data_IF_480502832289
#
_entry.id   IF_480502832289
#
_cell.length_a   1.000
_cell.length_b   1.000
_cell.length_c   1.000
_cell.angle_alpha   90.00
_cell.angle_beta   90.00
_cell.angle_gamma   90.00
#
_symmetry.space_group_name_H-M   'P 1'
#
loop_
_entity.id
_entity.type
_entity.pdbx_description
1 polymer ?
#
# COMPACT_ATOMS: atom_id res chain seq x y z
N UNK A 1 8.49 -1.26 16.45
CA UNK A 1 7.78 -1.04 15.56
C UNK A 1 6.43 -2.42 15.61
N UNK A 2 6.81 -3.45 15.84
CA UNK A 2 6.00 -4.69 15.99
C UNK A 2 4.77 -4.47 17.52
N UNK A 3 5.70 -3.87 18.84
CA UNK A 3 5.40 -4.08 19.83
C UNK A 3 4.05 -2.97 19.96
N UNK A 4 3.92 -2.09 19.02
CA UNK A 4 2.77 -0.99 18.97
C UNK A 4 1.59 -2.11 18.17
N UNK A 5 1.82 -3.02 17.71
CA UNK A 5 0.38 -4.07 16.98
C UNK A 5 -0.05 -5.01 18.41
N UNK A 6 0.81 -5.22 19.35
CA UNK A 6 0.80 -6.63 20.16
C UNK A 6 -0.95 -6.44 20.51
N UNK A 7 -0.60 -5.14 21.03
CA UNK A 7 -1.80 -4.69 22.01
C UNK A 7 -3.44 -5.24 20.98
N UNK A 8 -3.64 -4.23 19.88
CA UNK A 8 -4.33 -4.74 18.75
C UNK A 8 -5.02 -6.38 18.67
N UNK A 9 -3.60 -7.08 18.10
CA UNK A 9 -3.59 -7.77 17.49
C UNK A 9 -3.90 -8.83 19.05
N UNK A 10 -3.63 -8.68 19.96
CA UNK A 10 -4.42 -9.84 21.40
C UNK A 10 -5.68 -9.70 21.62
N UNK A 11 -6.31 -7.83 21.72
CA UNK A 11 -7.97 -7.99 21.70
C UNK A 11 -8.33 -8.65 20.75
N UNK A 12 -8.02 -8.58 19.22
CA UNK A 12 -8.81 -9.34 18.06
C UNK A 12 -8.83 -10.84 18.09
N UNK A 13 -7.18 -10.88 18.60
CA UNK A 13 -7.61 -12.96 18.70
C UNK A 13 -8.27 -13.19 20.13
N UNK A 14 -8.56 -12.30 21.01
CA UNK A 14 -9.55 -12.73 21.57
C UNK A 14 -11.10 -12.62 21.28
N UNK A 15 -11.42 -11.49 21.21
CA UNK A 15 -12.57 -10.80 20.80
C UNK A 15 -13.01 -12.10 19.41
N UNK A 16 -12.46 -12.50 18.28
CA UNK A 16 -12.92 -13.86 17.66
C UNK A 16 -12.87 -15.18 18.04
N UNK A 17 -11.93 -15.27 19.49
CA UNK A 17 -12.28 -16.28 20.33
C UNK A 17 -13.64 -16.82 20.99
N UNK A 18 -13.73 -15.12 21.58
CA UNK A 18 -15.22 -14.92 21.83
C UNK A 18 -16.38 -15.38 21.41
N UNK A 19 -16.44 -14.94 19.61
CA UNK A 19 -17.26 -15.51 18.90
C UNK A 19 -17.02 -16.26 18.85
N UNK A 20 -16.14 -17.06 18.92
CA UNK A 20 -16.41 -18.85 18.05
C UNK A 20 -16.97 -19.56 19.63
N UNK A 21 -16.66 -19.05 20.61
CA UNK A 21 -17.05 -19.78 21.61
C UNK A 21 -18.29 -19.57 22.22
N UNK A 22 -18.98 -18.40 22.04
CA UNK A 22 -20.30 -18.37 21.45
C UNK A 22 -21.43 -18.81 20.72
N UNK A 23 -20.71 -19.15 19.36
CA UNK A 23 -20.97 -19.87 18.20
C UNK A 23 -21.77 -21.12 18.88
N UNK A 24 -20.65 -21.56 19.95
CA UNK A 24 -20.59 -23.29 19.84
C UNK A 24 -21.66 -23.19 20.96
N UNK A 25 -22.02 -22.04 22.08
CA UNK A 25 -23.00 -22.10 23.12
C UNK A 25 -24.61 -22.06 22.24
N UNK A 26 -24.60 -20.96 21.24
CA UNK A 26 -25.68 -21.23 20.36
C UNK A 26 -26.14 -22.36 19.91
N UNK A 27 -24.99 -23.29 19.33
CA UNK A 27 -25.38 -24.49 18.32
C UNK A 27 -25.96 -25.22 19.51
N UNK A 28 -25.67 -25.58 20.26
CA UNK A 28 -26.05 -26.41 21.69
C UNK A 28 -26.30 -26.03 22.26
N UNK A 29 -27.75 -25.02 22.47
CA UNK A 29 -28.26 -24.11 23.80
C UNK A 29 -29.23 -25.00 24.47
N UNK A 30 -28.52 -25.29 26.28
CA UNK A 30 -28.86 -25.51 27.42
C UNK A 30 -29.58 -24.69 28.01
N UNK A 31 -30.71 -24.75 28.85
CA UNK A 31 -31.34 -23.49 29.61
C UNK A 31 -29.93 -23.20 31.02
N UNK A 32 -29.17 -23.93 31.23
CA UNK A 32 -28.27 -23.76 32.00
C UNK A 32 -26.94 -22.91 31.42
N UNK A 33 -26.61 -23.16 30.05
CA UNK A 33 -25.27 -22.31 29.62
C UNK A 33 -26.27 -20.89 29.60
N UNK A 34 -27.35 -20.19 29.46
CA UNK A 34 -27.89 -19.18 29.60
C UNK A 34 -26.84 -17.76 30.40
N UNK A 35 -26.93 -18.39 31.42
CA UNK A 35 -25.97 -16.99 32.01
C UNK A 35 -24.45 -17.21 31.17
N UNK A 36 -23.75 -18.49 30.60
CA UNK A 36 -22.60 -18.14 30.38
C UNK A 36 -23.04 -17.82 28.91
N UNK A 37 -23.59 -17.15 27.86
CA UNK A 37 -24.21 -16.83 27.21
C UNK A 37 -24.20 -15.12 27.18
N UNK A 38 -24.93 -14.67 28.23
CA UNK A 38 -25.20 -13.91 28.79
C UNK A 38 -23.93 -13.09 28.94
N UNK A 39 -22.76 -14.20 29.71
CA UNK A 39 -21.29 -13.33 30.00
C UNK A 39 -20.74 -12.90 28.59
N UNK A 40 -20.68 -14.13 27.56
CA UNK A 40 -20.00 -14.04 26.42
C UNK A 40 -20.74 -12.89 25.48
N UNK A 41 -22.19 -12.56 24.98
CA UNK A 41 -22.44 -11.55 24.67
C UNK A 41 -21.83 -9.75 25.55
N UNK A 42 -22.03 -10.10 26.69
CA UNK A 42 -21.18 -9.06 27.45
C UNK A 42 -19.64 -8.21 26.95
N UNK A 43 -19.08 -9.73 27.37
CA UNK A 43 -17.74 -9.38 26.56
C UNK A 43 -17.61 -9.39 25.21
N UNK A 44 -18.43 -9.20 24.24
CA UNK A 44 -18.59 -8.70 22.66
C UNK A 44 -18.45 -7.12 22.92
N UNK A 45 -19.44 -6.76 23.69
CA UNK A 45 -19.76 -5.42 23.42
C UNK A 45 -18.53 -5.11 24.24
N UNK A 46 -18.01 -4.81 25.39
CA UNK A 46 -16.27 -4.43 26.37
C UNK A 46 -15.27 -5.32 24.91
N UNK A 47 -15.34 -6.07 24.27
CA UNK A 47 -14.20 -6.31 23.63
C UNK A 47 -14.31 -5.37 22.32
N UNK A 48 -15.00 -4.91 22.15
CA UNK A 48 -15.62 -3.82 20.41
C UNK A 48 -14.92 -2.50 21.35
N UNK A 49 -15.39 -2.10 22.38
CA UNK A 49 -14.75 -0.91 22.76
C UNK A 49 -13.36 -1.36 23.57
N UNK A 50 -13.11 -2.01 23.90
CA UNK A 50 -11.61 -2.08 24.03
C UNK A 50 -10.54 -2.20 22.78
N UNK A 51 -10.92 -3.31 21.50
CA UNK A 51 -10.57 -2.50 20.23
C UNK A 51 -10.60 -1.12 19.66
N UNK A 52 -11.66 -0.91 19.70
CA UNK A 52 -11.99 0.95 19.44
C UNK A 52 -10.90 1.75 20.41
N UNK A 53 -10.61 1.58 21.71
CA UNK A 53 -10.06 2.81 22.13
C UNK A 53 -8.11 2.14 22.13
N UNK A 54 -7.82 1.26 21.57
CA UNK A 54 -6.50 0.54 20.52
C UNK A 54 -6.26 1.63 19.27
N UNK A 55 -7.45 2.32 18.74
CA UNK A 55 -7.07 3.06 18.02
C UNK A 55 -6.14 3.90 17.87
N UNK A 56 -6.41 4.91 18.95
CA UNK A 56 -5.48 5.99 19.25
C UNK A 56 -3.86 5.80 19.11
N UNK A 57 -3.62 4.78 19.42
CA UNK A 57 -2.49 3.96 19.24
C UNK A 57 -1.54 3.59 18.17
N UNK A 58 -2.67 3.73 16.67
CA UNK A 58 -2.49 3.55 15.17
C UNK A 58 -2.34 4.59 14.54
N UNK A 59 -2.94 5.89 15.12
CA UNK A 59 -3.34 7.02 13.84
C UNK A 59 -2.50 7.40 13.18
N UNK A 60 -0.73 7.09 13.40
CA UNK A 60 -0.13 7.25 12.03
C UNK A 60 0.19 6.34 10.71
N UNK A 61 -1.04 5.55 10.82
CA UNK A 61 -0.98 4.20 10.56
C UNK A 61 -1.71 4.78 9.38
N UNK A 62 -1.92 4.43 7.97
CA UNK A 62 -2.67 4.83 6.61
C UNK A 62 -2.52 3.78 5.95
N UNK A 63 -3.72 2.64 5.92
CA UNK A 63 -4.21 1.58 4.98
C UNK A 63 -4.73 1.68 3.50
N UNK A 64 -3.76 1.45 2.44
CA UNK A 64 -4.29 1.71 1.41
C UNK A 64 -5.51 1.06 0.75
N UNK A 65 -6.75 1.98 0.45
CA UNK A 65 -8.34 1.31 -0.07
C UNK A 65 -8.26 0.24 -0.60
N UNK A 66 -6.94 0.32 -1.93
CA UNK A 66 -6.56 -0.77 -2.88
C UNK A 66 -6.73 -2.32 -2.00
N UNK A 67 -5.72 -2.82 -0.64
CA UNK A 67 -5.76 -3.45 -0.37
C UNK A 67 -6.99 -4.41 0.35
N UNK A 68 -8.16 -3.60 0.61
CA UNK A 68 -9.12 -3.86 1.54
C UNK A 68 -9.81 -4.84 0.17
N UNK A 69 -9.54 -4.93 -0.96
CA UNK A 69 -10.29 -5.60 -2.28
C UNK A 69 -8.99 -6.79 -1.82
N UNK A 70 -8.27 -7.06 -1.98
CA UNK A 70 -7.72 -8.24 -1.26
C UNK A 70 -8.31 -9.13 -0.34
N UNK A 71 -8.28 -8.48 0.68
CA UNK A 71 -8.68 -8.87 1.68
C UNK A 71 -10.41 -9.56 1.63
N UNK A 72 -11.16 -8.96 0.90
CA UNK A 72 -12.94 -9.08 0.81
C UNK A 72 -12.49 -10.47 0.00
N UNK A 73 -11.82 -10.94 -1.16
CA UNK A 73 -11.54 -11.40 -2.08
C UNK A 73 -11.01 -12.93 -1.19
N UNK A 74 -10.19 -13.09 0.38
CA UNK A 74 -9.57 -14.01 0.96
C UNK A 74 -8.07 -13.68 0.37
N UNK A 75 -7.64 -13.31 -0.53
CA UNK A 75 -6.00 -12.87 -1.29
C UNK A 75 -5.54 -12.43 -0.11
N UNK A 76 -3.83 -12.65 -0.40
CA UNK A 76 -3.33 -12.64 0.86
C UNK A 76 -2.56 -10.75 0.58
N UNK A 77 -2.92 -10.18 1.37
CA UNK A 77 -2.51 -8.21 1.29
C UNK A 77 -1.25 -8.13 0.92
N UNK A 78 -0.30 -9.10 1.26
CA UNK A 78 1.11 -8.86 0.46
C UNK A 78 1.27 -8.62 -0.84
N UNK A 79 0.53 -9.42 -1.43
CA UNK A 79 0.28 -9.48 -2.76
C UNK A 79 0.43 -7.90 -3.60
N UNK A 80 -0.50 -6.65 -2.79
CA UNK A 80 -0.81 -5.77 -2.82
C UNK A 80 0.79 -5.02 -3.12
N UNK A 81 1.29 -5.18 -2.41
CA UNK A 81 2.39 -4.67 -1.60
C UNK A 81 3.51 -4.92 -2.55
N UNK A 82 3.59 -6.61 -3.08
CA UNK A 82 4.37 -6.81 -3.85
C UNK A 82 4.27 -6.48 -5.59
N UNK A 83 3.18 -6.39 -5.84
CA UNK A 83 2.78 -5.63 -7.07
C UNK A 83 2.75 -4.31 -7.28
N UNK A 84 2.92 -3.42 -6.63
CA UNK A 84 3.04 -1.77 -6.05
C UNK A 84 4.46 -1.87 -6.69
N UNK A 85 4.99 -2.37 -5.56
CA UNK A 85 6.79 -2.29 -6.41
C UNK A 85 7.44 -2.91 -7.42
N UNK A 86 6.46 -3.92 -8.35
CA UNK A 86 6.53 -4.24 -9.94
C UNK A 86 6.49 -3.39 -10.32
N UNK A 87 5.06 -3.03 -10.76
CA UNK A 87 4.67 -1.43 -10.96
C UNK A 87 5.42 -0.46 -10.89
N UNK A 88 6.11 -0.16 -10.08
CA UNK A 88 7.14 1.13 -9.61
C UNK A 88 8.58 0.62 -10.29
N UNK A 89 8.87 -0.67 -10.06
CA UNK A 89 10.37 -0.81 -10.96
C UNK A 89 9.77 -0.87 -12.80
N UNK A 90 8.71 -1.48 -13.34
CA UNK A 90 8.39 -1.31 -14.80
C UNK A 90 8.43 0.24 -14.99
N UNK A 91 7.56 0.56 -14.33
CA UNK A 91 7.66 2.23 -14.58
C UNK A 91 8.73 3.05 -14.57
N UNK A 92 9.41 2.75 -13.73
CA UNK A 92 10.64 3.12 -13.61
C UNK A 92 11.84 3.25 -14.81
N UNK A 93 11.97 2.14 -15.34
CA UNK A 93 12.28 1.21 -16.09
C UNK A 93 11.67 2.02 -17.48
N UNK A 94 11.13 2.11 -18.04
CA UNK A 94 9.75 2.69 -18.81
C UNK A 94 10.70 3.96 -18.87
N UNK A 95 10.21 5.31 -18.09
CA UNK A 95 10.45 6.22 -17.78
C UNK A 95 11.90 6.40 -18.50
N UNK A 96 13.12 5.84 -17.90
CA UNK A 96 14.21 5.71 -18.08
C UNK A 96 14.73 5.24 -19.53
N UNK A 97 13.76 4.19 -20.58
CA UNK A 97 14.04 4.21 -21.43
C UNK A 97 13.46 5.19 -22.46
N UNK A 98 12.51 6.33 -21.90
CA UNK A 98 11.63 7.16 -22.81
C UNK A 98 12.92 8.42 -22.32
N UNK A 99 13.21 8.74 -21.62
CA UNK A 99 14.28 9.37 -21.18
C UNK A 99 15.62 9.48 -22.14
N UNK A 100 16.51 8.35 -22.38
CA UNK A 100 17.25 7.96 -23.11
C UNK A 100 17.13 7.82 -24.71
N UNK A 101 16.02 7.18 -25.37
CA UNK A 101 15.29 7.58 -26.31
C UNK A 101 15.64 8.78 -26.40
N UNK A 102 14.76 10.08 -25.58
CA UNK A 102 14.41 11.43 -26.27
C UNK A 102 16.27 11.97 -26.16
N UNK A 103 16.48 11.69 -25.02
CA UNK A 103 18.30 12.10 -25.58
C UNK A 103 18.86 11.87 -26.64
N UNK A 104 18.64 10.37 -27.32
CA UNK A 104 19.48 10.19 -28.65
C UNK A 104 19.00 10.59 -29.22
N UNK A 105 17.45 10.66 -29.50
CA UNK A 105 16.63 11.63 -30.87
C UNK A 105 17.22 13.07 -30.80
N UNK A 106 17.16 13.89 -29.65
CA UNK A 106 17.82 15.31 -29.87
C UNK A 106 19.69 15.09 -30.08
N UNK A 107 19.63 13.92 -29.74
CA UNK A 107 21.72 14.36 -30.74
C UNK A 107 21.70 14.29 -32.10
N UNK A 108 21.00 13.35 -32.28
CA UNK A 108 20.61 13.37 -33.72
C UNK A 108 19.82 14.07 -34.44
N UNK A 109 19.23 14.90 -34.14
CA UNK A 109 18.79 16.00 -34.96
C UNK A 109 19.55 17.09 -34.40
N UNK A 110 20.27 17.26 -33.57
CA UNK A 110 21.17 18.03 -33.45
C UNK A 110 22.43 18.22 -34.23
N UNK A 111 22.81 16.75 -35.12
CA UNK A 111 23.93 16.22 -35.88
C UNK A 111 23.26 16.54 -36.93
N UNK A 112 21.80 16.21 -37.47
CA UNK A 112 21.93 16.67 -38.90
C UNK A 112 21.44 17.93 -39.01
N UNK A 113 20.78 18.75 -38.27
CA UNK A 113 20.33 20.20 -38.16
C UNK A 113 21.84 20.89 -38.58
N UNK A 114 22.65 19.83 -37.54
CA UNK A 114 23.84 21.28 -37.68
C UNK A 114 24.63 20.86 -38.98
N UNK A 115 24.36 20.17 -40.11
CA UNK A 115 24.75 20.00 -41.53
C UNK A 115 23.73 20.65 -42.23
N UNK A 116 22.96 20.35 -41.95
CA UNK A 116 21.80 21.27 -43.30
C UNK A 116 21.50 22.52 -42.57
N UNK A 117 21.64 23.39 -41.38
CA UNK A 117 21.88 24.72 -41.00
C UNK A 117 22.65 25.41 -40.30
N UNK A 118 24.11 25.30 -40.65
CA UNK A 118 24.65 25.34 -39.58
C UNK A 118 25.41 26.88 -39.03
N UNK A 119 24.62 27.92 -39.51
CA UNK A 119 24.51 29.38 -38.89
C UNK A 119 23.25 29.35 -38.12
N UNK A 120 22.46 29.53 -38.32
CA UNK A 120 21.13 29.09 -37.14
C UNK A 120 21.60 27.82 -36.17
N UNK A 121 22.29 26.48 -36.47
CA UNK A 121 22.61 25.76 -35.57
C UNK A 121 23.60 27.09 -34.25
N UNK A 122 24.70 27.51 -35.18
CA UNK A 122 25.56 28.18 -34.02
C UNK A 122 25.01 29.09 -33.43
N UNK A 123 24.10 30.01 -33.66
CA UNK A 123 22.78 30.57 -32.98
C UNK A 123 22.20 29.97 -31.38
N UNK A 124 21.78 28.73 -32.14
CA UNK A 124 21.01 28.09 -30.96
C UNK A 124 21.92 27.59 -30.02
N UNK A 125 22.94 27.57 -30.59
CA UNK A 125 24.05 26.42 -29.33
C UNK A 125 24.79 27.83 -28.44
N UNK A 126 24.69 29.24 -28.90
CA UNK A 126 25.19 30.26 -28.03
C UNK A 126 24.15 30.34 -27.43
N UNK A 127 22.56 30.57 -27.26
CA UNK A 127 21.86 30.82 -26.53
C UNK A 127 21.31 29.99 -25.93
N UNK A 128 21.44 28.73 -26.01
CA UNK A 128 21.32 27.25 -25.36
C UNK A 128 22.13 26.97 -23.87
N UNK A 129 23.43 27.78 -24.17
CA UNK A 129 24.71 27.57 -23.23
C UNK A 129 25.08 26.24 -22.62
N UNK A 130 25.58 25.51 -24.07
CA UNK A 130 26.17 24.04 -23.63
C UNK A 130 27.75 24.25 -23.40
N UNK A 131 27.99 23.71 -21.98
CA UNK A 131 28.65 22.97 -21.44
C UNK A 131 28.41 21.48 -22.12
N UNK A 132 29.49 20.99 -22.62
CA UNK A 132 28.96 19.78 -22.79
C UNK A 132 28.93 18.68 -22.38
N UNK A 133 27.88 17.67 -22.37
CA UNK A 133 27.59 16.38 -21.68
C UNK A 133 29.17 15.88 -20.77
N UNK A 134 29.30 15.14 -19.89
CA UNK A 134 30.32 14.11 -19.61
C UNK A 134 29.86 12.63 -20.14
#
# INVERSE_FOLDING_TARGET
MAEKFDSLEEHLEKFVENIRQLGIIVSDFQPSSQTGLNQKLNFMVTGLQDIDKCRQQLHDISVPLEVFEYIDQGRNPQLYTKECLERALAKNEQVKGKIDTMKKFKSLLIQELTKVFPEDMTKYKAIRGEDPPP
#
